data_IF_811871335028
#
_entry.id   IF_811871335028
#
_cell.length_a   1.000
_cell.length_b   1.000
_cell.length_c   1.000
_cell.angle_alpha   90.00
_cell.angle_beta   90.00
_cell.angle_gamma   90.00
#
_symmetry.space_group_name_H-M   'P 1'
#
loop_
_entity.id
_entity.type
_entity.pdbx_description
1 polymer ?
#
# COMPACT_ATOMS: atom_id res chain seq x y z
N UNK A 1 36.58 -10.43 -4.88
CA UNK A 1 34.92 -10.01 -5.31
C UNK A 1 34.35 -10.60 -3.65
N UNK A 2 33.41 -9.90 -3.30
CA UNK A 2 32.85 -10.03 -2.48
C UNK A 2 31.73 -11.13 -2.76
N UNK A 3 31.81 -11.97 -1.54
CA UNK A 3 30.56 -13.34 -1.74
C UNK A 3 29.15 -12.93 -2.19
N UNK A 4 28.66 -13.30 -3.45
CA UNK A 4 27.42 -12.98 -3.84
C UNK A 4 26.42 -12.92 -2.95
N UNK A 5 25.43 -12.27 -2.55
CA UNK A 5 24.36 -12.03 -1.75
C UNK A 5 23.53 -13.58 -1.94
N UNK A 6 23.16 -14.27 -0.87
CA UNK A 6 22.33 -15.00 -1.25
C UNK A 6 20.81 -14.80 -1.82
N UNK A 7 19.81 -15.33 -2.47
CA UNK A 7 18.28 -14.93 -2.85
C UNK A 7 17.97 -14.88 -1.56
N UNK A 8 18.03 -15.64 -0.58
CA UNK A 8 17.07 -15.34 0.75
C UNK A 8 17.78 -13.93 1.33
N UNK A 9 18.93 -13.72 1.41
CA UNK A 9 19.28 -12.82 2.12
C UNK A 9 19.08 -11.14 1.05
N UNK A 10 18.67 -11.03 0.24
CA UNK A 10 18.34 -10.49 -0.81
C UNK A 10 16.61 -10.39 -0.54
N UNK A 11 16.40 -11.01 -0.33
CA UNK A 11 14.75 -11.19 -0.54
C UNK A 11 14.39 -10.57 1.50
N UNK A 12 15.03 -10.98 2.08
CA UNK A 12 14.62 -10.44 3.82
C UNK A 12 15.07 -9.12 3.71
N UNK A 13 16.18 -8.74 2.65
CA UNK A 13 16.49 -6.81 3.17
C UNK A 13 15.52 -6.73 2.16
N UNK A 14 15.02 -6.87 0.83
CA UNK A 14 13.85 -6.20 0.34
C UNK A 14 12.33 -6.12 0.93
N UNK A 15 12.72 -7.37 1.98
CA UNK A 15 11.06 -6.85 2.75
C UNK A 15 10.96 -6.41 3.71
N UNK A 16 12.15 -6.61 4.54
CA UNK A 16 12.38 -5.37 5.40
C UNK A 16 12.18 -3.99 5.39
N UNK A 17 12.65 -3.52 4.13
CA UNK A 17 12.96 -2.03 3.36
C UNK A 17 11.50 -1.81 3.30
N UNK A 18 10.63 -2.70 2.66
CA UNK A 18 9.69 -2.27 2.61
C UNK A 18 8.70 -2.40 3.70
N UNK A 19 9.11 -3.08 4.46
CA UNK A 19 7.71 -3.11 5.72
C UNK A 19 8.23 -2.07 5.99
N UNK A 20 9.03 -1.07 6.57
CA UNK A 20 9.97 -0.11 7.53
C UNK A 20 9.26 0.91 6.99
N UNK A 21 9.26 1.40 5.45
CA UNK A 21 8.82 2.55 4.62
C UNK A 21 7.26 2.67 4.83
N UNK A 22 6.35 1.13 4.70
CA UNK A 22 5.29 0.95 4.65
C UNK A 22 4.91 1.67 6.06
N UNK A 23 5.72 1.39 7.19
CA UNK A 23 5.21 1.45 8.54
C UNK A 23 5.31 2.66 8.14
N UNK A 24 6.42 4.22 7.97
CA UNK A 24 6.64 5.43 7.88
C UNK A 24 4.77 5.76 7.58
N UNK A 25 4.77 5.52 6.59
CA UNK A 25 3.68 5.83 5.79
C UNK A 25 1.91 5.66 6.27
N UNK A 26 1.85 4.41 7.59
CA UNK A 26 1.02 4.08 8.39
C UNK A 26 1.08 4.39 9.75
N UNK A 27 2.20 4.93 10.02
CA UNK A 27 2.02 6.16 11.47
C UNK A 27 1.82 7.09 12.23
N UNK A 28 1.35 8.41 11.07
CA UNK A 28 0.74 9.10 11.64
C UNK A 28 -1.09 8.73 11.47
N UNK A 29 -1.49 7.79 10.08
CA UNK A 29 -3.02 7.17 10.49
C UNK A 29 -3.16 6.46 11.65
N UNK A 30 -2.44 5.78 12.28
CA UNK A 30 -2.40 4.70 13.56
C UNK A 30 -2.78 5.63 14.52
N UNK A 31 -2.61 6.64 14.73
CA UNK A 31 -2.18 7.63 16.10
C UNK A 31 -3.41 9.28 15.45
N UNK A 32 -4.05 9.12 14.36
CA UNK A 32 -4.32 10.39 13.41
C UNK A 32 -5.10 11.22 14.81
N UNK A 33 -6.50 10.90 15.66
CA UNK A 33 -7.34 11.17 16.58
C UNK A 33 -6.31 12.12 17.72
N UNK A 34 -5.15 11.52 17.89
CA UNK A 34 -4.19 12.13 19.35
C UNK A 34 -2.76 13.43 18.56
N UNK A 35 -2.80 13.14 17.00
CA UNK A 35 -2.92 14.27 16.23
C UNK A 35 -3.52 14.90 16.13
N UNK A 36 -4.50 14.94 15.69
CA UNK A 36 -5.49 15.60 15.38
C UNK A 36 -5.84 17.06 16.27
N UNK A 37 -5.80 16.07 17.44
CA UNK A 37 -6.57 16.97 18.84
C UNK A 37 -5.00 17.76 19.33
N UNK A 38 -3.51 17.62 19.07
CA UNK A 38 -2.74 18.10 19.11
C UNK A 38 -2.59 19.58 18.29
N UNK A 39 -2.96 19.24 16.84
CA UNK A 39 -2.49 20.41 16.21
C UNK A 39 -3.65 21.08 15.64
N UNK A 40 -4.83 20.73 16.44
CA UNK A 40 -6.09 21.33 16.17
C UNK A 40 -7.05 21.37 15.32
N UNK A 41 -7.18 19.96 14.59
CA UNK A 41 -7.59 19.96 13.05
C UNK A 41 -8.66 18.78 13.47
N UNK A 42 -9.50 18.37 12.12
CA UNK A 42 -10.17 16.99 11.93
C UNK A 42 -9.13 15.66 11.81
N UNK A 43 -9.65 15.05 12.64
CA UNK A 43 -8.67 13.58 12.21
C UNK A 43 -9.32 13.23 11.28
N UNK A 44 -10.36 13.45 9.92
CA UNK A 44 -10.42 13.32 8.54
C UNK A 44 -9.20 13.75 8.06
N UNK A 45 -8.65 14.74 7.80
CA UNK A 45 -7.49 15.54 7.19
C UNK A 45 -6.53 14.31 6.97
N UNK A 46 -6.64 12.88 7.79
CA UNK A 46 -5.62 12.06 7.45
C UNK A 46 -5.79 11.17 5.74
N UNK A 47 -6.87 11.57 4.95
CA UNK A 47 -7.08 11.58 4.15
C UNK A 47 -6.50 12.01 3.17
N UNK A 48 -5.95 13.31 3.35
CA UNK A 48 -5.20 14.58 2.95
C UNK A 48 -3.72 13.59 2.86
N UNK A 49 -3.33 13.46 3.75
CA UNK A 49 -1.73 13.14 4.25
C UNK A 49 -1.68 11.97 3.48
N UNK A 50 -2.98 10.86 3.40
CA UNK A 50 -2.03 9.49 2.73
C UNK A 50 -2.31 10.05 0.84
N UNK A 51 -2.71 11.58 0.65
CA UNK A 51 -3.17 11.52 -0.92
C UNK A 51 -1.72 12.06 -1.28
N UNK A 52 -1.15 13.41 0.14
CA UNK A 52 -0.26 13.78 -0.43
C UNK A 52 1.50 12.74 -0.35
N UNK A 53 1.33 11.89 0.59
CA UNK A 53 2.31 11.35 0.40
C UNK A 53 2.29 10.03 -1.34
N UNK A 54 0.97 9.52 -0.93
CA UNK A 54 0.90 9.02 -2.74
C UNK A 54 1.09 9.65 -4.11
N UNK A 55 1.05 11.53 -3.78
CA UNK A 55 1.64 12.16 -4.84
C UNK A 55 3.07 12.17 -4.97
N UNK A 56 3.50 11.93 -3.66
CA UNK A 56 5.18 11.86 -3.75
C UNK A 56 5.44 10.28 -4.44
N UNK A 57 5.32 9.37 -3.98
CA UNK A 57 5.32 8.35 -4.20
C UNK A 57 5.33 7.84 -5.59
N UNK A 58 4.23 8.70 -6.28
CA UNK A 58 3.61 8.47 -8.04
C UNK A 58 5.11 9.11 -8.31
N UNK A 59 5.26 10.53 -7.97
CA UNK A 59 6.25 11.07 -8.96
C UNK A 59 7.61 10.79 -8.65
N UNK A 60 7.89 10.12 -7.22
CA UNK A 60 9.31 9.44 -7.60
C UNK A 60 9.49 8.16 -7.93
N UNK A 61 8.35 7.52 -8.34
CA UNK A 61 8.25 6.25 -8.97
C UNK A 61 8.72 6.36 -10.16
N UNK A 62 8.69 7.57 -10.63
CA UNK A 62 8.41 7.70 -12.16
C UNK A 62 10.25 7.99 -12.30
N UNK A 63 11.04 8.33 -11.32
CA UNK A 63 12.36 8.41 -11.57
C UNK A 63 12.73 7.43 -11.25
N UNK A 64 12.42 6.12 -10.52
CA UNK A 64 12.75 5.28 -10.07
C UNK A 64 13.59 4.32 -10.71
N UNK A 65 13.28 4.27 -11.95
CA UNK A 65 14.04 3.22 -12.79
C UNK A 65 15.29 3.77 -13.46
N UNK A 66 15.37 5.19 -13.28
CA UNK A 66 16.68 5.96 -13.55
C UNK A 66 17.25 5.95 -12.78
N UNK A 67 16.84 6.50 -11.16
CA UNK A 67 17.76 6.45 -10.06
C UNK A 67 18.49 4.88 -9.88
N UNK A 68 17.36 3.39 -10.08
CA UNK A 68 18.16 2.23 -9.56
C UNK A 68 19.36 2.23 -11.00
N UNK A 69 19.46 2.43 -11.92
CA UNK A 69 20.35 2.20 -13.04
C UNK A 69 21.90 3.04 -12.40
N UNK A 70 21.26 4.39 -12.35
CA UNK A 70 22.39 5.46 -12.43
C UNK A 70 23.17 4.97 -10.96
N UNK A 71 22.30 4.91 -9.58
CA UNK A 71 22.70 4.88 -8.51
C UNK A 71 23.06 3.56 -7.89
N UNK A 72 21.96 2.65 -8.42
CA UNK A 72 21.85 1.35 -7.82
C UNK A 72 21.22 1.16 -7.07
N UNK A 73 20.22 -0.28 -7.01
CA UNK A 73 19.10 -0.26 -6.38
C UNK A 73 18.98 -0.32 -4.32
N UNK A 74 20.26 -0.85 -3.93
CA UNK A 74 21.07 -0.70 -2.43
C UNK A 74 20.69 0.87 -2.32
N UNK A 75 21.28 1.74 -2.95
CA UNK A 75 21.52 2.92 -3.07
C UNK A 75 20.22 3.97 -2.79
N UNK A 76 19.27 3.33 -3.92
CA UNK A 76 17.99 3.77 -4.20
C UNK A 76 16.91 3.75 -3.66
N UNK A 77 17.13 2.46 -2.40
CA UNK A 77 16.28 1.90 -1.37
C UNK A 77 16.93 2.50 0.12
N UNK A 78 18.39 3.17 0.08
CA UNK A 78 18.57 3.51 1.13
C UNK A 78 18.03 5.04 1.50
N UNK A 79 18.18 5.94 0.38
CA UNK A 79 18.15 7.01 0.00
C UNK A 79 15.84 7.61 -0.03
N UNK A 80 15.39 5.93 -0.14
CA UNK A 80 13.95 5.91 0.05
C UNK A 80 14.13 6.29 1.60
N UNK A 81 14.62 5.24 2.08
CA UNK A 81 14.37 5.16 3.99
C UNK A 81 14.96 6.14 4.63
N UNK A 82 15.95 7.23 4.20
CA UNK A 82 16.40 7.98 4.78
C UNK A 82 15.28 9.09 4.33
N UNK A 83 14.59 9.14 3.36
CA UNK A 83 13.25 10.33 3.37
C UNK A 83 11.93 10.13 3.75
N UNK A 84 11.96 8.62 3.78
CA UNK A 84 10.63 8.21 4.88
C UNK A 84 11.52 8.56 6.21
N UNK A 85 12.38 8.28 6.89
CA UNK A 85 12.85 8.87 8.01
C UNK A 85 12.60 10.38 8.41
N UNK A 86 13.30 11.27 7.29
CA UNK A 86 13.12 12.54 7.55
C UNK A 86 11.48 12.83 7.58
N UNK A 87 10.65 12.26 6.74
CA UNK A 87 9.35 12.78 6.54
C UNK A 87 8.82 12.49 7.84
N UNK A 88 8.40 11.38 8.10
CA UNK A 88 8.38 10.95 9.80
C UNK A 88 8.56 11.63 10.98
N UNK A 89 9.60 12.21 11.01
CA UNK A 89 10.68 13.09 11.46
C UNK A 89 10.01 14.59 11.49
N UNK A 90 9.83 14.89 10.13
CA UNK A 90 8.92 16.24 10.00
C UNK A 90 7.69 16.60 10.27
N UNK A 91 6.86 15.26 10.51
CA UNK A 91 5.55 15.09 11.02
C UNK A 91 5.41 14.96 12.51
N UNK A 92 6.44 15.24 12.80
CA UNK A 92 6.49 15.01 14.64
C UNK A 92 7.02 16.65 15.17
N UNK A 93 6.95 17.16 14.14
CA UNK A 93 6.61 18.77 14.60
C UNK A 93 5.16 19.18 14.97
N UNK A 94 4.51 19.93 15.48
CA UNK A 94 3.19 19.99 15.91
C UNK A 94 2.76 21.28 15.07
N UNK A 95 2.51 21.15 13.45
CA UNK A 95 2.40 22.11 12.31
C UNK A 95 1.45 21.01 11.41
N UNK A 96 0.44 21.03 11.11
CA UNK A 96 -0.42 21.07 9.70
C UNK A 96 0.36 21.08 8.59
N UNK A 97 1.37 22.09 8.10
CA UNK A 97 2.15 22.21 7.24
C UNK A 97 3.32 21.08 7.12
N UNK A 98 4.21 20.78 8.45
CA UNK A 98 5.24 20.08 8.38
C UNK A 98 4.39 18.92 8.48
N UNK A 99 3.48 18.05 8.90
CA UNK A 99 2.57 16.94 8.27
C UNK A 99 2.35 17.01 7.42
N UNK A 100 2.02 17.94 6.57
CA UNK A 100 2.12 17.94 5.21
C UNK A 100 3.28 17.53 4.20
N UNK A 101 4.20 18.46 4.59
CA UNK A 101 5.53 18.36 3.74
C UNK A 101 6.04 16.52 4.67
N UNK A 102 6.15 16.59 5.82
CA UNK A 102 6.42 14.75 5.99
C UNK A 102 5.64 14.15 5.02
N UNK A 103 4.22 14.11 5.14
CA UNK A 103 3.56 13.23 3.90
C UNK A 103 4.00 13.19 2.44
N UNK A 104 4.58 14.40 1.80
CA UNK A 104 5.10 14.49 0.65
C UNK A 104 6.65 13.67 0.65
N UNK A 105 7.49 13.95 2.08
CA UNK A 105 8.36 13.45 2.15
C UNK A 105 8.72 12.16 2.27
N UNK A 106 7.91 11.26 2.70
CA UNK A 106 7.73 9.83 3.29
C UNK A 106 7.42 9.59 1.42
N UNK A 107 6.55 10.17 1.09
CA UNK A 107 5.73 9.38 0.01
C UNK A 107 6.82 9.54 -1.64
N UNK A 108 7.88 10.34 -1.98
CA UNK A 108 9.25 10.56 -2.13
C UNK A 108 10.04 9.65 -2.11
N UNK A 109 10.37 8.72 -0.64
CA UNK A 109 10.91 7.76 -0.31
C UNK A 109 10.36 6.56 -0.25
N UNK A 110 9.26 6.31 -0.35
CA UNK A 110 8.28 5.35 -0.69
C UNK A 110 8.00 4.99 -2.05
N UNK A 111 7.75 5.60 -3.30
CA UNK A 111 8.05 5.12 -4.79
C UNK A 111 9.22 4.54 -5.05
N UNK A 112 10.35 4.71 -4.70
CA UNK A 112 11.38 3.73 -5.35
C UNK A 112 11.85 2.68 -4.53
N UNK A 113 11.26 2.54 -3.45
CA UNK A 113 11.34 1.34 -2.69
C UNK A 113 10.92 -0.09 -3.81
N UNK A 114 9.68 0.18 -4.40
CA UNK A 114 9.00 -1.41 -4.86
C UNK A 114 10.14 -1.24 -6.24
N UNK A 115 10.41 -0.65 -7.30
CA UNK A 115 11.20 -0.63 -8.85
C UNK A 115 12.36 -1.22 -7.88
N UNK A 116 13.43 -0.77 -6.83
CA UNK A 116 14.44 -1.50 -6.58
C UNK A 116 14.77 -2.87 -5.96
N UNK A 117 13.17 -2.71 -4.97
CA UNK A 117 13.66 -4.32 -4.82
C UNK A 117 13.41 -5.42 -5.95
N UNK A 118 12.29 -5.13 -7.32
CA UNK A 118 11.62 -5.33 -8.07
C UNK A 118 13.41 -6.22 -8.87
N UNK A 119 14.35 -5.21 -9.20
CA UNK A 119 15.67 -4.86 -10.03
C UNK A 119 16.14 -6.03 -9.34
N UNK A 120 16.65 -5.95 -7.68
CA UNK A 120 17.19 -6.76 -7.26
C UNK A 120 17.01 -8.25 -7.19
N UNK A 121 15.68 -8.83 -7.01
CA UNK A 121 14.67 -9.65 -6.95
C UNK A 121 14.91 -10.45 -8.60
N UNK A 122 14.31 -9.53 -9.28
CA UNK A 122 14.73 -10.49 -10.91
C UNK A 122 16.11 -11.07 -10.80
N UNK A 123 17.05 -10.05 -10.82
CA UNK A 123 18.62 -10.94 -11.11
C UNK A 123 18.85 -12.33 -10.23
N UNK A 124 18.41 -11.55 -8.54
CA UNK A 124 18.47 -12.98 -7.92
C UNK A 124 17.59 -14.61 -7.82
N UNK A 125 16.92 -14.16 -8.13
CA UNK A 125 15.74 -15.22 -8.16
C UNK A 125 15.88 -16.06 -9.42
N UNK A 126 15.91 -17.74 -9.20
CA UNK A 126 15.76 -18.59 -10.26
C UNK A 126 14.43 -18.27 -10.76
N UNK A 127 13.91 -18.34 -11.99
CA UNK A 127 13.29 -18.23 -13.06
C UNK A 127 11.53 -18.45 -12.09
N UNK A 128 11.59 -20.77 -11.70
CA UNK A 128 10.43 -20.77 -11.16
C UNK A 128 10.43 -20.90 -9.42
N UNK A 129 11.13 -19.67 -9.08
CA UNK A 129 10.61 -18.82 -8.03
C UNK A 129 10.57 -17.73 -8.08
N UNK A 130 10.30 -16.96 -8.74
CA UNK A 130 9.86 -15.97 -9.08
C UNK A 130 8.39 -15.34 -8.85
N UNK A 131 7.22 -15.83 -8.78
CA UNK A 131 6.44 -15.69 -8.49
C UNK A 131 6.10 -15.84 -7.30
N UNK A 132 6.37 -16.51 -6.52
CA UNK A 132 6.67 -16.69 -5.03
C UNK A 132 7.12 -15.89 -3.92
N UNK A 133 8.54 -15.42 -4.98
CA UNK A 133 9.66 -14.53 -4.18
C UNK A 133 8.97 -13.16 -4.48
N UNK A 134 8.74 -12.99 -4.95
CA UNK A 134 7.77 -11.59 -5.55
C UNK A 134 6.41 -11.52 -4.51
N UNK A 135 6.08 -12.38 -4.55
CA UNK A 135 4.01 -12.41 -3.30
C UNK A 135 4.60 -12.12 -1.75
N UNK A 136 6.24 -13.31 -1.78
CA UNK A 136 6.40 -12.85 0.02
C UNK A 136 6.88 -11.38 0.12
N UNK A 137 7.67 -10.37 -1.19
CA UNK A 137 8.14 -9.70 -1.11
C UNK A 137 6.80 -8.39 -0.52
N UNK A 138 5.58 -9.06 -1.63
CA UNK A 138 4.76 -7.58 -1.18
C UNK A 138 3.78 -7.73 -0.63
N UNK A 139 4.26 -9.04 0.78
CA UNK A 139 3.57 -8.78 1.55
C UNK A 139 3.81 -7.40 2.85
N UNK A 140 5.15 -7.16 2.57
CA UNK A 140 5.89 -6.52 3.33
C UNK A 140 5.00 -4.85 3.61
N UNK A 141 4.30 -4.84 2.92
CA UNK A 141 3.64 -3.27 2.77
C UNK A 141 2.14 -3.42 4.12
N UNK A 142 1.16 -5.08 4.05
CA UNK A 142 0.75 -5.00 5.40
C UNK A 142 1.37 -5.45 6.40
N UNK A 143 2.61 -5.83 6.57
CA UNK A 143 3.47 -6.07 7.55
C UNK A 143 4.05 -4.92 8.08
N UNK A 144 4.49 -3.86 7.37
CA UNK A 144 4.41 -2.64 7.94
C UNK A 144 3.26 -1.84 8.54
N UNK A 145 1.96 -2.08 8.07
CA UNK A 145 0.80 -1.65 8.73
C UNK A 145 1.41 -2.46 10.20
N UNK A 146 0.71 -3.84 10.05
CA UNK A 146 0.72 -4.46 11.35
C UNK A 146 2.08 -3.78 12.33
N UNK A 147 3.53 -3.37 12.35
CA UNK A 147 4.41 -2.94 12.97
C UNK A 147 4.21 -1.49 13.42
N UNK A 148 2.98 -0.61 12.46
CA UNK A 148 2.48 0.71 13.05
C UNK A 148 1.14 0.08 14.09
N UNK A 149 0.35 -0.99 13.61
CA UNK A 149 -0.72 -0.72 14.88
C UNK A 149 -0.47 -1.05 15.96
N UNK A 150 1.12 -2.17 16.32
CA UNK A 150 1.28 -2.81 17.08
C UNK A 150 2.46 -1.81 17.72
N UNK A 151 3.26 -1.25 17.11
CA UNK A 151 4.45 -0.45 18.09
C UNK A 151 3.57 1.58 17.88
N UNK A 152 2.94 1.70 17.48
CA UNK A 152 2.77 3.23 17.35
C UNK A 152 2.20 3.39 18.19
N UNK A 153 1.01 3.26 18.93
CA UNK A 153 0.28 3.45 19.63
C UNK A 153 0.77 3.22 21.05
N UNK A 154 1.23 1.98 20.88
CA UNK A 154 1.70 1.52 22.67
C UNK A 154 2.98 2.64 22.84
N UNK A 155 3.75 3.14 21.86
CA UNK A 155 4.91 4.22 22.47
C UNK A 155 4.15 5.57 21.80
N UNK A 156 2.90 6.16 21.64
CA UNK A 156 2.49 7.22 21.37
C UNK A 156 1.95 7.33 22.85
N UNK A 157 0.99 6.44 23.96
CA UNK A 157 0.87 5.88 24.37
C UNK A 157 2.00 6.21 26.22
N UNK A 158 2.86 5.91 26.12
CA UNK A 158 3.70 5.74 27.08
C UNK A 158 4.78 6.63 26.75
N UNK A 159 5.57 7.65 25.80
CA UNK A 159 6.07 8.99 25.53
C UNK A 159 5.54 9.54 24.67
N UNK A 160 4.44 10.15 24.11
CA UNK A 160 4.14 10.77 23.61
C UNK A 160 4.09 10.50 21.56
N UNK A 161 3.34 11.22 21.34
CA UNK A 161 3.46 10.22 19.37
C UNK A 161 4.84 11.36 18.94
N UNK A 162 5.14 12.26 19.30
CA UNK A 162 6.05 12.87 18.65
C UNK A 162 7.19 11.84 18.61
N UNK A 163 7.62 10.88 20.22
CA UNK A 163 8.68 10.20 20.29
C UNK A 163 8.10 9.28 19.77
N UNK A 164 6.92 8.50 19.77
CA UNK A 164 6.93 7.41 18.46
C UNK A 164 7.47 7.71 17.44
N UNK A 165 7.00 8.64 16.81
CA UNK A 165 6.98 9.16 15.26
C UNK A 165 9.25 9.14 14.89
N UNK A 166 9.41 9.80 15.90
CA UNK A 166 10.65 9.66 15.83
C UNK A 166 11.88 7.91 16.10
N UNK A 167 11.17 7.52 16.78
CA UNK A 167 11.17 6.03 17.04
C UNK A 167 11.48 5.29 15.65
N UNK A 168 10.40 5.66 14.81
CA UNK A 168 10.23 4.94 13.49
C UNK A 168 11.16 5.65 12.45
N UNK A 169 11.41 6.31 12.69
CA UNK A 169 12.52 7.43 12.03
C UNK A 169 13.43 6.53 12.11
N UNK A 170 14.52 6.57 13.35
CA UNK A 170 15.06 6.13 14.16
C UNK A 170 15.16 4.34 13.06
N UNK A 171 14.72 3.47 13.67
CA UNK A 171 14.03 2.62 12.88
C UNK A 171 14.83 1.89 11.10
N UNK A 172 14.05 2.82 10.85
CA UNK A 172 14.29 3.64 9.27
C UNK A 172 15.65 3.82 8.84
N UNK A 173 16.16 4.85 9.23
CA UNK A 173 17.64 5.04 9.42
C UNK A 173 18.54 3.94 9.57
N UNK A 174 18.45 2.80 10.90
CA UNK A 174 18.79 1.94 10.80
C UNK A 174 18.83 0.44 10.13
N UNK A 175 17.69 0.31 9.25
CA UNK A 175 17.51 -0.27 8.38
C UNK A 175 18.64 0.25 7.06
N UNK A 176 18.58 1.49 6.78
CA UNK A 176 19.48 2.06 5.96
C UNK A 176 21.02 1.53 5.97
N UNK A 177 21.63 1.78 7.08
CA UNK A 177 22.92 1.62 8.03
C UNK A 177 23.28 -0.07 7.50
N UNK A 178 22.01 -0.59 8.17
CA UNK A 178 21.98 -2.52 7.86
C UNK A 178 22.16 -3.42 6.79
N UNK A 179 21.27 -2.27 6.04
CA UNK A 179 21.68 -2.54 4.07
C UNK A 179 23.16 -2.61 3.51
N UNK A 180 23.65 -1.41 4.25
CA UNK A 180 25.00 -0.53 3.29
C UNK A 180 26.05 -2.20 3.17
N UNK A 181 26.44 -2.70 3.67
CA UNK A 181 27.08 -3.76 3.68
C UNK A 181 27.03 -4.71 1.69
N UNK A 182 25.07 -4.85 1.60
CA UNK A 182 24.65 -5.67 0.07
C UNK A 182 25.19 -4.38 -0.61
N UNK A 183 25.25 -2.87 -0.70
CA UNK A 183 25.52 -2.29 -1.57
C UNK A 183 26.66 -2.44 -2.81
N UNK A 184 27.86 -3.00 -2.45
CA UNK A 184 29.35 -3.68 -3.17
C UNK A 184 28.63 -4.76 -4.27
N UNK A 185 27.70 -5.58 -3.85
CA UNK A 185 27.75 -6.76 -4.29
C UNK A 185 26.49 -6.62 -5.46
N UNK A 186 25.46 -5.95 -4.77
CA UNK A 186 23.92 -5.78 -5.76
C UNK A 186 23.88 -4.67 -6.29
N UNK A 187 24.81 -3.68 -5.83
CA UNK A 187 24.87 -1.96 -7.15
C UNK A 187 25.88 -2.46 -7.77
N UNK A 188 26.55 -3.47 -8.19
CA UNK A 188 28.00 -3.48 -9.38
C UNK A 188 27.75 -3.17 -10.89
N UNK A 189 26.09 -3.79 -10.98
CA UNK A 189 25.40 -3.15 -12.39
C UNK A 189 24.97 -1.52 -12.51
N UNK A 190 25.49 -0.39 -11.68
CA UNK A 190 25.08 0.61 -11.82
C UNK A 190 25.93 1.26 -12.92
N UNK A 191 25.28 2.08 -13.73
CA UNK A 191 25.91 3.14 -14.76
C UNK A 191 26.17 4.31 -14.37
N UNK A 192 26.70 5.05 -13.89
CA UNK A 192 26.81 6.75 -13.23
C UNK A 192 26.61 7.24 -14.66
N UNK A 193 26.78 6.88 -15.57
CA UNK A 193 26.38 7.71 -16.58
C UNK A 193 25.35 7.90 -17.12
N UNK A 194 23.96 6.96 -16.59
CA UNK A 194 22.51 6.72 -17.25
C UNK A 194 21.65 8.39 -17.07
N UNK A 195 21.24 8.65 -17.46
CA UNK A 195 20.68 10.11 -17.36
C UNK A 195 19.21 9.75 -16.83
N UNK A 196 19.57 10.58 -16.13
CA UNK A 196 17.61 11.32 -15.37
C UNK A 196 16.99 11.46 -15.89
N UNK A 197 16.36 11.11 -17.18
CA UNK A 197 15.28 11.40 -17.78
C UNK A 197 13.94 11.60 -17.32
N UNK A 198 13.01 12.34 -17.56
CA UNK A 198 11.56 12.24 -17.15
C UNK A 198 11.28 11.52 -18.47
N UNK A 199 11.67 11.08 -19.73
CA UNK A 199 11.43 11.14 -20.85
C UNK A 199 10.30 10.18 -20.73
N UNK A 200 9.74 9.71 -22.04
CA UNK A 200 8.60 8.96 -23.01
C UNK A 200 8.02 7.91 -22.54
N UNK A 201 8.10 7.86 -20.91
CA UNK A 201 7.90 6.45 -20.28
C UNK A 201 6.64 6.43 -19.69
N UNK A 202 5.67 7.50 -19.17
CA UNK A 202 4.27 7.44 -19.03
C UNK A 202 2.81 7.08 -20.07
N UNK A 203 3.33 8.24 -21.24
CA UNK A 203 2.49 7.70 -22.30
C UNK A 203 2.58 6.50 -22.63
N UNK A 204 2.99 5.66 -22.93
CA UNK A 204 3.35 4.08 -23.46
C UNK A 204 2.72 3.01 -22.54
N UNK A 205 2.72 3.07 -21.39
CA UNK A 205 1.97 2.07 -20.69
C UNK A 205 0.55 2.74 -20.24
N UNK A 206 0.86 3.91 -20.63
CA UNK A 206 -1.68 4.44 -20.42
C UNK A 206 -1.86 4.19 -22.02
N UNK A 207 -1.11 4.45 -23.28
CA UNK A 207 -1.53 4.21 -24.26
C UNK A 207 -1.91 2.40 -24.44
N UNK A 208 -1.01 1.63 -24.10
CA UNK A 208 -1.32 -0.04 -23.85
C UNK A 208 -2.47 -0.30 -23.18
N UNK A 209 -2.33 0.58 -21.76
CA UNK A 209 -3.81 0.27 -21.06
C UNK A 209 -5.11 0.19 -21.59
N UNK A 210 -4.99 1.83 -22.11
CA UNK A 210 -6.50 2.10 -22.81
C UNK A 210 -6.65 1.83 -24.18
N UNK A 211 -5.74 1.30 -24.66
CA UNK A 211 -5.72 0.32 -26.09
C UNK A 211 -6.48 -0.94 -25.97
N UNK A 212 -6.32 -1.32 -24.73
CA UNK A 212 -7.11 -2.81 -24.65
C UNK A 212 -8.61 -2.76 -23.88
N UNK A 213 -9.22 -3.75 -24.13
CA UNK A 213 -10.55 -3.62 -23.05
C UNK A 213 -10.72 -3.81 -22.12
N UNK A 214 -9.78 -4.71 -22.07
CA UNK A 214 -9.43 -6.39 -20.79
C UNK A 214 -8.41 -5.33 -19.91
N UNK A 215 -7.47 -4.49 -20.20
CA UNK A 215 -6.62 -4.17 -19.67
C UNK A 215 -7.46 -2.55 -18.75
N UNK A 216 -8.10 -2.05 -19.65
CA UNK A 216 -8.42 -0.71 -19.29
C UNK A 216 -10.07 -1.12 -18.04
N UNK A 217 -10.44 -2.06 -18.34
CA UNK A 217 -11.16 -2.59 -16.88
C UNK A 217 -10.63 -2.82 -15.60
N UNK A 218 -9.65 -3.56 -15.77
CA UNK A 218 -8.45 -4.44 -14.52
C UNK A 218 -8.17 -2.95 -14.03
N UNK A 219 -7.65 -1.78 -14.81
CA UNK A 219 -7.21 -0.22 -14.24
C UNK A 219 -8.19 0.28 -13.47
N UNK A 220 -9.45 0.21 -13.92
CA UNK A 220 -10.83 0.53 -13.63
C UNK A 220 -11.00 0.00 -12.05
N UNK A 221 -10.89 -0.95 -12.30
CA UNK A 221 -10.89 -2.42 -11.06
C UNK A 221 -10.25 -1.86 -9.77
N UNK A 222 -8.78 -2.05 -10.46
CA UNK A 222 -8.03 -1.12 -9.58
C UNK A 222 -7.67 -0.38 -8.68
N UNK A 223 -8.21 0.97 -9.22
CA UNK A 223 -8.56 2.50 -8.93
C UNK A 223 -9.54 2.18 -7.85
N UNK A 224 -10.84 1.66 -7.85
CA UNK A 224 -11.89 1.12 -7.37
C UNK A 224 -11.62 0.59 -6.06
N UNK A 225 -10.46 -0.90 -5.85
CA UNK A 225 -10.21 -1.28 -5.00
C UNK A 225 -9.08 -0.44 -4.25
N UNK A 226 -8.61 0.22 -4.51
CA UNK A 226 -7.56 0.94 -4.08
C UNK A 226 -8.19 1.48 -3.22
N UNK A 227 -9.09 2.56 -3.17
CA UNK A 227 -10.25 3.36 -2.93
C UNK A 227 -10.49 2.70 -1.57
N UNK A 228 -11.44 1.70 -1.46
CA UNK A 228 -11.39 0.73 -0.52
C UNK A 228 -10.40 0.55 0.05
N UNK A 229 -9.53 0.09 -0.15
CA UNK A 229 -8.01 -0.84 0.62
C UNK A 229 -7.80 0.43 1.53
N UNK A 230 -7.49 1.72 0.97
CA UNK A 230 -6.89 2.45 1.97
C UNK A 230 -7.44 3.34 2.52
N UNK A 231 -8.84 3.51 2.03
CA UNK A 231 -9.77 4.57 3.08
C UNK A 231 -10.39 3.48 4.37
N UNK A 232 -10.39 2.42 4.26
CA UNK A 232 -10.15 1.31 5.23
C UNK A 232 -8.75 1.25 5.75
N UNK A 233 -7.75 1.42 5.81
CA UNK A 233 -6.31 1.37 6.32
C UNK A 233 -5.82 2.88 6.93
N UNK A 234 -6.50 3.43 6.32
CA UNK A 234 -6.04 5.18 6.63
C UNK A 234 -7.11 5.25 7.99
N UNK A 235 -8.71 4.85 8.15
CA UNK A 235 -9.65 5.52 8.82
C UNK A 235 -9.67 4.54 9.65
N UNK A 236 -9.17 3.39 9.80
CA UNK A 236 -9.88 2.21 10.82
C UNK A 236 -9.50 2.53 12.46
N UNK A 237 -8.33 3.20 12.45
CA UNK A 237 -8.02 3.63 13.96
C UNK A 237 -8.42 4.63 14.71
N UNK A 238 -8.78 5.58 13.50
CA UNK A 238 -10.05 6.90 14.15
C UNK A 238 -11.30 5.96 14.35
N UNK A 239 -12.17 5.68 13.32
CA UNK A 239 -13.39 4.50 13.53
C UNK A 239 -13.27 4.16 14.55
N UNK A 240 -12.88 3.30 15.02
CA UNK A 240 -12.59 3.01 16.53
C UNK A 240 -12.39 3.43 17.50
N UNK A 241 -11.54 4.43 17.47
CA UNK A 241 -11.21 5.74 18.45
C UNK A 241 -12.38 6.48 18.57
N UNK A 242 -13.02 7.19 17.52
CA UNK A 242 -13.73 8.53 17.64
C UNK A 242 -15.48 7.36 17.79
N UNK A 243 -15.48 6.48 16.74
CA UNK A 243 -17.01 5.94 17.10
C UNK A 243 -17.26 4.79 18.16
N UNK A 244 -16.26 4.35 18.35
CA UNK A 244 -16.48 2.92 19.24
C UNK A 244 -16.23 3.04 20.63
N UNK A 245 -15.29 4.63 20.53
CA UNK A 245 -14.60 4.68 22.05
C UNK A 245 -13.52 4.11 22.52
N UNK A 246 -12.81 3.17 21.35
CA UNK A 246 -11.88 2.34 21.95
C UNK A 246 -10.83 3.04 22.11
N UNK A 247 -9.66 2.52 22.93
CA UNK A 247 -8.00 3.25 23.21
C UNK A 247 -7.15 2.97 22.03
N UNK A 248 -6.58 4.49 21.47
CA UNK A 248 -5.22 3.97 20.62
C UNK A 248 -5.10 2.62 20.06
N UNK A 249 -4.48 2.25 21.47
CA UNK A 249 -3.65 0.93 21.73
C UNK A 249 -4.38 -0.14 20.99
N UNK A 250 -5.73 -0.38 21.58
CA UNK A 250 -6.77 -1.69 21.24
C UNK A 250 -6.83 -1.41 19.76
N UNK A 251 -7.40 0.20 19.13
CA UNK A 251 -7.65 0.46 17.74
C UNK A 251 -6.37 -0.06 17.08
N UNK A 252 -5.09 -0.12 17.54
CA UNK A 252 -4.41 0.27 16.81
C UNK A 252 -3.88 -1.28 16.31
N UNK A 253 -4.14 -2.33 17.45
CA UNK A 253 -4.53 -3.93 17.62
C UNK A 253 -4.93 -4.46 16.44
N UNK A 254 -6.34 -3.62 16.39
CA UNK A 254 -7.06 -4.14 15.16
C UNK A 254 -7.05 -4.02 14.18
N UNK A 255 -6.44 -2.62 13.79
CA UNK A 255 -6.00 -2.31 12.39
C UNK A 255 -4.70 -3.29 12.17
N UNK A 256 -3.93 -3.68 12.94
CA UNK A 256 -2.87 -4.67 12.99
C UNK A 256 -3.11 -5.76 12.07
N UNK A 257 -4.77 -6.26 13.18
CA UNK A 257 -5.32 -7.65 12.98
C UNK A 257 -6.05 -7.52 11.48
N UNK A 258 -6.45 -6.61 11.06
CA UNK A 258 -6.77 -6.30 9.62
C UNK A 258 -5.66 -6.77 8.68
N UNK A 259 -4.59 -6.04 8.79
CA UNK A 259 -3.86 -6.36 8.24
C UNK A 259 -3.03 -7.33 8.32
N UNK A 260 -2.72 -8.29 9.20
CA UNK A 260 -2.57 -10.01 8.78
C UNK A 260 -3.51 -10.56 8.13
N UNK A 261 -4.84 -10.36 8.53
CA UNK A 261 -5.97 -10.91 7.50
C UNK A 261 -5.39 -10.72 6.22
N UNK A 262 -5.09 -9.35 5.60
CA UNK A 262 -4.62 -8.79 4.47
C UNK A 262 -3.40 -9.82 4.05
N UNK A 263 -2.64 -10.30 4.70
CA UNK A 263 -1.34 -11.04 4.15
C UNK A 263 -1.92 -12.08 4.08
N UNK A 264 -2.97 -12.74 4.89
CA UNK A 264 -3.68 -14.00 4.57
C UNK A 264 -4.27 -13.91 3.53
N UNK A 265 -4.75 -12.98 3.24
CA UNK A 265 -5.79 -13.07 2.51
C UNK A 265 -5.31 -13.09 0.83
N UNK A 266 -4.25 -12.16 0.86
CA UNK A 266 -2.72 -12.70 -0.46
C UNK A 266 -2.94 -14.07 -1.06
N UNK A 267 -2.56 -15.05 0.00
CA UNK A 267 -2.05 -16.30 -0.04
C UNK A 267 -3.46 -17.28 -0.53
N UNK A 268 -4.61 -16.88 0.31
CA UNK A 268 -5.83 -17.41 0.56
C UNK A 268 -6.07 -16.95 -0.94
N UNK A 269 -6.69 -16.09 -1.27
CA UNK A 269 -7.31 -15.77 -2.75
C UNK A 269 -6.67 -16.12 -3.66
N UNK A 270 -5.23 -15.86 -3.67
CA UNK A 270 -4.59 -16.37 -4.80
C UNK A 270 -4.24 -18.13 -5.36
N UNK A 271 -4.58 -18.52 -3.72
CA UNK A 271 -5.25 -20.38 -4.11
C UNK A 271 -6.39 -20.09 -4.79
N UNK A 272 -7.32 -19.49 -4.13
CA UNK A 272 -8.71 -19.75 -4.70
C UNK A 272 -8.75 -19.69 -5.85
N UNK A 273 -8.28 -17.98 -6.40
CA UNK A 273 -8.49 -17.79 -7.60
C UNK A 273 -7.89 -19.11 -8.73
N UNK A 274 -6.69 -19.64 -8.13
CA UNK A 274 -5.72 -20.62 -9.12
C UNK A 274 -6.79 -21.90 -9.10
N UNK A 275 -7.33 -22.06 -8.33
CA UNK A 275 -7.78 -23.60 -8.03
C UNK A 275 -9.43 -24.09 -8.15
N UNK A 276 -10.17 -22.95 -8.20
CA UNK A 276 -11.03 -22.64 -8.11
C UNK A 276 -12.43 -21.92 -8.98
N UNK A 277 -12.20 -20.77 -8.74
CA UNK A 277 -13.38 -19.64 -9.34
C UNK A 277 -12.37 -18.69 -10.45
N UNK A 278 -11.15 -18.92 -10.93
CA UNK A 278 -10.71 -18.71 -11.54
C UNK A 278 -10.42 -16.48 -11.39
N UNK A 279 -9.37 -16.15 -11.39
CA UNK A 279 -9.61 -14.13 -11.19
C UNK A 279 -10.57 -13.68 -11.30
N UNK A 280 -11.02 -13.53 -12.52
CA UNK A 280 -12.56 -12.49 -12.80
C UNK A 280 -13.37 -12.95 -11.78
N UNK A 281 -13.75 -13.54 -10.91
CA UNK A 281 -15.18 -14.37 -10.19
C UNK A 281 -14.40 -14.51 -8.74
N UNK A 282 -13.04 -14.60 -8.30
CA UNK A 282 -12.07 -14.04 -7.28
C UNK A 282 -12.37 -12.77 -7.10
N UNK A 283 -11.90 -11.21 -8.11
CA UNK A 283 -11.86 -10.48 -7.92
C UNK A 283 -13.93 -10.21 -7.23
N UNK A 284 -14.59 -10.44 -8.25
CA UNK A 284 -16.28 -10.17 -8.04
C UNK A 284 -16.27 -10.22 -6.51
N UNK A 285 -16.34 -11.94 -6.21
CA UNK A 285 -16.34 -12.45 -4.87
C UNK A 285 -15.49 -11.47 -3.45
N UNK A 286 -14.31 -10.69 -4.14
CA UNK A 286 -13.63 -10.20 -2.88
C UNK A 286 -14.79 -8.66 -3.35
N UNK A 287 -15.43 -8.06 -4.00
CA UNK A 287 -16.22 -6.96 -3.83
C UNK A 287 -17.20 -7.15 -3.22
N UNK A 288 -18.01 -8.07 -3.84
CA UNK A 288 -19.02 -8.59 -2.48
C UNK A 288 -18.95 -8.35 -1.42
N UNK A 289 -17.82 -9.28 -0.50
CA UNK A 289 -17.50 -9.80 0.98
C UNK A 289 -16.81 -7.89 1.13
N UNK A 290 -16.35 -7.34 0.38
CA UNK A 290 -16.38 -5.56 0.75
C UNK A 290 -17.14 -5.02 0.64
N UNK A 291 -18.54 -5.22 0.37
CA UNK A 291 -19.71 -4.31 0.61
C UNK A 291 -20.39 -4.70 1.81
N UNK A 292 -20.32 -6.13 1.71
CA UNK A 292 -21.22 -6.48 3.04
C UNK A 292 -20.62 -6.11 4.09
N UNK A 293 -19.32 -5.65 4.56
CA UNK A 293 -18.44 -5.78 5.57
C UNK A 293 -19.09 -4.17 5.32
N UNK A 294 -18.65 -3.15 4.36
CA UNK A 294 -18.72 -1.58 4.59
C UNK A 294 -20.01 -1.97 5.23
N UNK A 295 -21.57 -2.39 4.65
CA UNK A 295 -22.44 -2.17 5.04
C UNK A 295 -22.41 -2.34 6.55
N UNK A 296 -21.85 -3.14 6.60
CA UNK A 296 -22.02 -3.71 8.42
C UNK A 296 -21.97 -2.71 9.45
N UNK A 297 -20.48 -2.08 8.94
CA UNK A 297 -19.54 -1.26 9.66
C UNK A 297 -20.34 -0.31 11.05
N UNK A 298 -21.73 0.57 10.13
CA UNK A 298 -22.26 1.42 11.20
C UNK A 298 -23.23 0.96 11.81
N UNK A 299 -23.45 -0.51 12.03
CA UNK A 299 -24.71 -1.42 12.88
C UNK A 299 -23.92 -2.11 13.85
N UNK A 300 -22.50 -2.12 13.91
CA UNK A 300 -22.05 -3.04 15.22
C UNK A 300 -21.80 -2.22 16.39
N UNK A 301 -22.28 -2.98 17.12
CA UNK A 301 -22.06 -2.13 18.70
C UNK A 301 -21.29 -1.98 19.26
N UNK A 302 -20.59 -1.09 20.33
CA UNK A 302 -19.45 -1.16 20.58
C UNK A 302 -18.90 -2.07 21.56
N UNK A 303 -19.89 -3.20 22.13
CA UNK A 303 -19.60 -4.06 23.13
C UNK A 303 -19.46 -5.40 22.27
N UNK A 304 -19.79 -5.59 21.04
CA UNK A 304 -19.26 -6.86 20.02
C UNK A 304 -18.33 -7.29 19.82
N UNK A 305 -17.44 -7.10 20.60
CA UNK A 305 -16.17 -7.68 20.75
C UNK A 305 -15.38 -9.00 19.40
N UNK A 306 -16.06 -10.18 19.58
CA UNK A 306 -16.13 -11.34 18.36
C UNK A 306 -16.94 -10.72 17.30
N UNK A 307 -17.78 -10.21 16.82
CA UNK A 307 -17.91 -9.95 15.84
C UNK A 307 -17.47 -8.61 15.25
N UNK A 308 -16.77 -7.94 15.61
CA UNK A 308 -16.15 -6.65 15.34
C UNK A 308 -14.15 -7.39 14.61
N UNK A 309 -13.86 -8.77 15.33
CA UNK A 309 -12.41 -8.82 15.13
C UNK A 309 -13.23 -9.79 13.94
N UNK A 310 -14.42 -10.44 13.64
CA UNK A 310 -14.20 -11.17 12.54
C UNK A 310 -14.81 -10.04 11.48
N UNK A 311 -15.06 -9.39 11.50
CA UNK A 311 -15.64 -8.42 10.19
C UNK A 311 -14.49 -7.80 10.09
N UNK A 312 -13.25 -7.05 11.02
CA UNK A 312 -12.21 -6.29 10.07
C UNK A 312 -11.48 -7.91 9.95
N UNK A 313 -11.30 -8.75 9.99
CA UNK A 313 -10.86 -9.70 9.40
C UNK A 313 -10.48 -9.97 8.30
N UNK A 314 -12.25 -10.47 7.67
CA UNK A 314 -13.18 -10.56 6.50
C UNK A 314 -12.43 -9.42 5.84
N UNK A 315 -12.99 -8.31 6.14
CA UNK A 315 -12.71 -6.78 5.32
C UNK A 315 -11.36 -6.34 5.16
N UNK A 316 -10.32 -7.02 6.13
CA UNK A 316 -9.18 -7.07 5.54
C UNK A 316 -8.36 -7.90 4.61
N UNK A 317 -8.70 -8.85 4.53
CA UNK A 317 -8.51 -10.05 4.08
C UNK A 317 -9.43 -9.97 2.30
N UNK A 318 -10.54 -9.08 2.11
CA UNK A 318 -10.68 -8.84 1.00
C UNK A 318 -9.87 -7.70 0.57
N UNK A 319 -10.25 -6.49 1.14
CA UNK A 319 -9.49 -5.07 0.82
C UNK A 319 -8.57 -5.21 0.43
N UNK A 320 -7.18 -6.29 1.42
CA UNK A 320 -5.98 -5.96 1.17
C UNK A 320 -5.39 -6.95 -0.05
N UNK A 321 -6.65 -7.95 -0.13
CA UNK A 321 -6.18 -9.45 -0.62
C UNK A 321 -5.74 -9.54 -1.99
N UNK A 322 -6.79 -8.06 -2.80
CA UNK A 322 -6.78 -8.26 -3.71
C UNK A 322 -5.56 -8.20 -4.88
N UNK A 323 -4.77 -7.39 -4.72
CA UNK A 323 -3.60 -7.30 -5.43
C UNK A 323 -3.11 -8.26 -6.40
N UNK A 324 -2.73 -9.44 -5.65
CA UNK A 324 -2.06 -10.83 -6.20
C UNK A 324 -2.56 -11.33 -7.36
N UNK A 325 -4.34 -11.65 -7.08
CA UNK A 325 -5.30 -11.91 -8.20
C UNK A 325 -5.25 -10.95 -9.06
N UNK A 326 -5.41 -9.58 -8.96
CA UNK A 326 -5.29 -8.40 -10.11
C UNK A 326 -4.32 -8.86 -10.79
N UNK A 327 -3.02 -8.59 -10.34
CA UNK A 327 -1.70 -8.74 -10.81
C UNK A 327 -1.78 -10.27 -12.07
N UNK A 328 -1.92 -10.96 -11.10
CA UNK A 328 -2.05 -12.04 -11.98
C UNK A 328 -2.47 -12.16 -13.25
N UNK A 329 -3.75 -11.35 -13.24
CA UNK A 329 -4.94 -11.07 -14.24
C UNK A 329 -4.69 -10.16 -15.41
N UNK A 330 -4.14 -8.90 -14.61
CA UNK A 330 -3.26 -7.92 -15.60
C UNK A 330 -1.94 -9.00 -16.57
N UNK A 331 -0.88 -9.36 -15.79
CA UNK A 331 0.19 -9.85 -16.96
C UNK A 331 -0.52 -10.89 -17.72
N UNK A 332 -1.78 -11.90 -17.58
CA UNK A 332 -2.35 -12.61 -18.65
C UNK A 332 -3.25 -11.96 -19.62
N UNK A 333 -3.92 -10.84 -19.28
CA UNK A 333 -4.29 -10.00 -20.13
C UNK A 333 -2.97 -9.46 -21.59
N UNK A 334 -2.16 -8.78 -20.72
CA UNK A 334 -1.07 -8.33 -21.59
C UNK A 334 -0.70 -8.50 -22.70
N UNK A 335 -0.60 -8.15 -24.13
CA UNK A 335 0.11 -8.96 -25.24
C UNK A 335 1.42 -9.35 -24.38
N UNK A 336 2.03 -10.38 -25.27
CA UNK A 336 3.08 -10.83 -25.21
C UNK A 336 4.58 -10.49 -25.15
N UNK A 337 4.97 -10.20 -24.20
CA UNK A 337 6.14 -9.47 -23.54
C UNK A 337 6.06 -7.73 -23.35
N UNK A 338 4.93 -7.41 -22.68
CA UNK A 338 4.70 -6.36 -22.48
C UNK A 338 4.24 -6.19 -20.99
N UNK A 339 3.96 -7.58 -20.07
CA UNK A 339 3.30 -7.40 -18.98
C UNK A 339 4.09 -6.74 -17.96
N UNK A 340 5.43 -6.08 -17.86
CA UNK A 340 5.88 -5.03 -16.97
C UNK A 340 5.14 -3.79 -17.82
N UNK A 341 4.79 -3.46 -18.70
CA UNK A 341 4.30 -1.93 -19.05
C UNK A 341 2.82 -1.84 -18.34
N UNK A 342 2.47 -3.09 -18.79
CA UNK A 342 0.80 -2.75 -18.39
C UNK A 342 0.18 -2.43 -17.54
N UNK A 343 1.33 -3.71 -16.18
CA UNK A 343 1.01 -3.68 -14.96
C UNK A 343 1.77 -1.94 -14.29
N UNK A 344 2.32 -1.59 -15.08
CA UNK A 344 2.77 0.24 -14.48
C UNK A 344 1.82 1.02 -15.18
N UNK A 345 1.66 1.03 -16.11
CA UNK A 345 -0.09 1.28 -16.80
C UNK A 345 -1.25 1.18 -15.53
N UNK A 346 -1.06 -0.19 -15.20
CA UNK A 346 -2.86 0.01 -14.63
C UNK A 346 -2.65 0.35 -13.16
N UNK A 347 -1.40 0.01 -12.14
CA UNK A 347 -0.43 0.54 -11.57
C UNK A 347 -1.24 1.93 -11.10
N UNK A 348 -0.61 3.02 -12.35
CA UNK A 348 -1.15 4.41 -11.78
C UNK A 348 -2.42 4.57 -11.61
N UNK A 349 -3.49 3.93 -12.23
CA UNK A 349 -5.01 3.90 -11.79
C UNK A 349 -5.31 3.47 -10.51
N UNK A 350 -4.00 2.55 -9.95
CA UNK A 350 -4.29 2.47 -8.16
C UNK A 350 -3.79 3.37 -7.75
N UNK A 351 -2.74 4.14 -7.79
CA UNK A 351 -2.46 5.26 -7.05
C UNK A 351 -3.38 6.29 -7.41
N UNK A 352 -3.96 6.85 -8.27
CA UNK A 352 -5.01 7.74 -8.28
C UNK A 352 -6.00 7.36 -7.67
N UNK A 353 -6.75 6.31 -7.73
CA UNK A 353 -7.54 5.99 -6.75
C UNK A 353 -7.19 5.92 -5.08
N UNK A 354 -5.85 5.74 -4.57
CA UNK A 354 -5.46 6.08 -3.64
C UNK A 354 -5.55 7.41 -2.97
N UNK A 355 -5.16 8.35 -4.41
CA UNK A 355 -4.57 9.91 -4.00
C UNK A 355 -6.21 10.24 -3.45
N UNK A 356 -7.14 9.86 -4.47
CA UNK A 356 -8.62 10.42 -3.89
C UNK A 356 -9.28 9.54 -3.12
N UNK A 357 -9.05 8.36 -3.03
CA UNK A 357 -10.37 8.14 -1.95
C UNK A 357 -10.34 8.14 -0.48
N UNK A 358 -9.00 8.03 0.33
CA UNK A 358 -8.65 8.84 1.54
C UNK A 358 -9.88 9.78 1.54
N UNK A 359 -8.59 11.15 0.83
CA UNK A 359 -9.42 12.53 1.33
C UNK A 359 -10.98 12.79 0.82
N UNK A 360 -11.71 11.54 -0.08
CA UNK A 360 -13.02 12.11 -0.69
C UNK A 360 -13.99 10.97 0.45
N UNK A 361 -13.50 9.73 1.32
CA UNK A 361 -13.55 9.08 2.38
C UNK A 361 -13.60 10.24 3.99
N UNK A 362 -12.67 11.03 3.87
CA UNK A 362 -12.49 11.89 4.89
C UNK A 362 -13.63 13.25 4.89
N UNK A 363 -13.75 13.62 4.03
CA UNK A 363 -14.87 14.65 3.59
C UNK A 363 -16.39 13.65 3.59
N UNK A 364 -16.50 12.68 3.31
CA UNK A 364 -17.93 11.86 3.93
C UNK A 364 -18.00 11.54 5.33
N UNK A 365 -17.25 11.33 5.68
CA UNK A 365 -16.84 11.10 7.59
C UNK A 365 -17.53 12.35 8.43
N UNK A 366 -16.47 13.72 7.76
CA UNK A 366 -16.97 14.65 8.31
C UNK A 366 -18.03 15.30 8.20
N UNK A 367 -18.85 15.21 6.67
CA UNK A 367 -20.25 15.72 6.96
C UNK A 367 -20.96 14.85 7.39
N UNK A 368 -21.36 13.58 7.36
CA UNK A 368 -22.21 12.65 8.00
C UNK A 368 -22.11 12.77 9.52
N UNK A 369 -20.86 13.22 9.95
CA UNK A 369 -20.56 12.98 11.69
C UNK A 369 -20.02 11.83 11.96
N UNK A 370 -19.76 10.38 11.25
CA UNK A 370 -19.93 9.80 11.23
C UNK A 370 -19.14 8.23 10.50
N UNK A 371 -17.89 7.67 11.12
CA UNK A 371 -16.54 6.97 9.88
C UNK A 371 -17.31 5.74 9.89
N UNK A 372 -18.26 5.20 10.68
CA UNK A 372 -19.41 4.24 9.98
C UNK A 372 -20.17 4.03 9.07
N UNK A 373 -20.53 5.27 8.91
CA UNK A 373 -21.48 6.07 7.30
C UNK A 373 -20.41 6.35 6.51
N UNK A 374 -19.10 6.92 6.88
CA UNK A 374 -18.10 6.71 5.59
C UNK A 374 -17.62 4.99 5.22
N UNK A 375 -17.56 4.14 5.83
CA UNK A 375 -17.22 3.28 5.75
C UNK A 375 -18.77 2.25 4.93
N UNK A 376 -19.47 2.81 4.92
CA UNK A 376 -21.04 2.50 4.26
C UNK A 376 -21.06 2.56 2.46
N UNK A 377 -20.36 4.15 2.47
CA UNK A 377 -20.23 4.66 1.39
C UNK A 377 -19.02 3.88 0.20
N UNK A 378 -18.44 2.93 0.91
CA UNK A 378 -17.39 2.15 0.15
C UNK A 378 -17.93 1.15 -0.50
N UNK A 379 -19.39 0.74 -0.72
CA UNK A 379 -20.30 0.55 -1.23
C UNK A 379 -20.50 0.61 -2.63
N UNK A 380 -20.37 2.17 -2.93
CA UNK A 380 -20.55 2.07 -4.21
C UNK A 380 -18.89 2.04 -5.34
N UNK A 381 -17.75 2.23 -4.76
CA UNK A 381 -16.66 1.59 -5.53
C UNK A 381 -16.29 0.28 -5.72
N UNK A 382 -17.11 -0.43 -4.56
CA UNK A 382 -16.98 -2.13 -4.58
C UNK A 382 -18.24 -2.28 -5.60
N UNK A 383 -19.32 -2.18 -5.57
CA UNK A 383 -20.36 -2.24 -6.21
C UNK A 383 -20.52 -2.14 -7.80
N UNK A 384 -19.65 -0.71 -8.29
CA UNK A 384 -19.42 -0.42 -9.27
C UNK A 384 -17.91 -1.45 -9.91
N UNK A 385 -17.20 -1.96 -8.76
CA UNK A 385 -16.02 -2.51 -8.88
C UNK A 385 -16.46 -4.28 -9.74
N UNK A 386 -17.80 -4.37 -8.84
CA UNK A 386 -18.27 -6.03 -9.18
C UNK A 386 -18.83 -5.61 -10.67
N UNK A 387 -19.73 -4.81 -10.59
CA UNK A 387 -20.04 -4.49 -12.10
C UNK A 387 -19.55 -4.38 -13.32
N UNK A 388 -18.61 -3.94 -13.26
CA UNK A 388 -17.61 -3.54 -14.42
C UNK A 388 -16.93 -4.66 -14.60
N UNK A 389 -16.61 -5.92 -13.58
CA UNK A 389 -16.33 -6.98 -14.04
C UNK A 389 -16.93 -7.89 -14.66
N UNK A 390 -18.57 -8.23 -14.07
CA UNK A 390 -19.76 -8.79 -14.52
C UNK A 390 -20.00 -7.95 -15.85
N UNK A 391 -19.97 -7.06 -16.12
CA UNK A 391 -20.67 -6.63 -17.43
C UNK A 391 -19.36 -7.02 -18.37
N UNK A 392 -18.18 -6.93 -17.99
CA UNK A 392 -17.35 -6.78 -19.12
C UNK A 392 -16.75 -8.46 -19.23
N UNK A 393 -17.14 -9.53 -18.69
CA UNK A 393 -17.07 -10.66 -18.64
C UNK A 393 -16.39 -10.88 -20.00
N UNK A 394 -16.97 -11.25 -21.22
CA UNK A 394 -16.52 -11.07 -22.02
C UNK A 394 -15.47 -10.95 -22.90
N UNK A 395 -14.66 -9.36 -22.59
CA UNK A 395 -13.67 -9.00 -22.72
C UNK A 395 -12.04 -10.40 -22.12
N UNK A 396 -12.58 -10.92 -20.84
CA UNK A 396 -11.36 -11.86 -20.63
C UNK A 396 -11.30 -13.02 -21.24
N UNK A 397 -12.59 -13.33 -21.92
CA UNK A 397 -12.46 -15.01 -22.64
C UNK A 397 -12.09 -15.06 -23.86
N UNK A 398 -11.50 -14.28 -24.57
CA UNK A 398 -11.08 -13.96 -25.78
C UNK A 398 -9.88 -14.52 -26.12
N UNK A 399 -9.19 -14.59 -24.99
CA UNK A 399 -7.40 -15.77 -25.13
C UNK A 399 -7.71 -17.19 -24.37
N UNK A 400 -8.50 -18.07 -24.80
CA UNK A 400 -8.67 -19.47 -24.45
C UNK A 400 -8.04 -20.30 -25.63
#
# INVERSE_FOLDING_TARGET
MPPTPSSLSVLIATLTVQSLAAMCLLTLPVVAPAVAETLNVSPAYVGLYIALAYLGAMAASLLAGAAVQRYGAIRASQAGLVLCAAGVAVCAVESPAAAALGALLIGFGYGPITPSSSHLLARSTPAHRMSLVFSIKQTGVPLGGVLAGFIVPVLADLMGWQIAFLAVALANLGCALAIQPLREALDADRDPAHPLSFGNGLAGPLRLVFGHRSLTVLAGVSFLFSISQLSLTTYMATFLHEDMGMTLIAAGALLAISQVAGVAGRLLWGYVSDRYTGPVNTLVMLAVLIIICALSMPWLPADAHISLWILLAVFGSSAIGWNGVYLAEVARQAPPGQAGIATGGTLSMTFMGVVIGPPLFGVIASTFGSYGLAYASLVLPAGLCAWLLIHNRSAFQRRG
#
